data_IF_652575542945
#
_entry.id   IF_652575542945
#
_cell.length_a   1.000
_cell.length_b   1.000
_cell.length_c   1.000
_cell.angle_alpha   90.00
_cell.angle_beta   90.00
_cell.angle_gamma   90.00
#
_symmetry.space_group_name_H-M   'P 1'
#
loop_
_entity.id
_entity.type
_entity.pdbx_description
1 polymer ?
#
# COMPACT_ATOMS: atom_id res chain seq x y z
N UNK A 1 0.75 5.84 -2.61
CA UNK A 1 -0.07 6.49 -1.25
C UNK A 1 1.58 6.78 -0.37
N UNK A 2 1.52 7.91 0.16
CA UNK A 2 3.16 8.10 1.12
C UNK A 2 3.04 7.62 2.32
N UNK A 3 3.71 7.19 2.85
CA UNK A 3 4.10 6.96 4.51
C UNK A 3 4.08 7.80 5.06
N UNK A 4 3.68 8.47 6.07
CA UNK A 4 3.87 9.64 7.30
C UNK A 4 5.50 9.07 8.02
N UNK A 5 6.10 9.70 8.13
CA UNK A 5 7.89 9.47 8.47
C UNK A 5 7.17 9.31 9.98
N UNK A 6 6.63 9.15 10.84
CA UNK A 6 6.44 8.96 11.87
C UNK A 6 5.54 7.95 12.17
N UNK A 7 5.20 6.92 10.93
CA UNK A 7 4.53 5.41 10.80
C UNK A 7 5.61 4.68 10.52
N UNK A 8 5.94 5.23 9.88
CA UNK A 8 6.89 4.14 9.07
C UNK A 8 8.49 5.20 7.96
N UNK A 9 9.71 4.08 8.27
CA UNK A 9 11.18 4.68 7.68
C UNK A 9 11.55 3.48 7.14
N UNK A 10 12.13 4.37 5.73
CA UNK A 10 13.31 2.98 5.08
C UNK A 10 14.52 2.50 6.38
N UNK A 11 14.40 1.27 6.51
CA UNK A 11 14.84 0.44 7.24
C UNK A 11 16.15 0.82 6.81
N UNK A 12 16.87 1.07 5.50
CA UNK A 12 18.38 0.82 4.92
C UNK A 12 18.74 2.68 5.09
N UNK A 13 18.06 3.74 4.73
CA UNK A 13 18.52 4.41 5.16
C UNK A 13 17.67 5.90 5.92
N UNK A 14 16.78 5.36 6.59
CA UNK A 14 15.68 6.27 7.74
C UNK A 14 15.13 7.19 6.43
N UNK A 15 15.08 6.92 5.07
CA UNK A 15 14.28 7.93 4.03
C UNK A 15 12.89 7.94 4.01
N UNK A 16 12.07 8.38 3.15
CA UNK A 16 10.82 8.65 3.17
C UNK A 16 10.46 7.22 2.17
N UNK A 17 9.09 6.77 2.61
CA UNK A 17 8.42 5.33 2.33
C UNK A 17 7.08 5.72 0.71
N UNK A 18 7.15 5.10 0.17
CA UNK A 18 5.56 5.14 -0.75
C UNK A 18 5.60 3.72 -0.73
N UNK A 19 3.92 3.75 -0.58
CA UNK A 19 3.47 2.60 -0.89
C UNK A 19 2.71 2.69 -2.86
N UNK A 20 3.62 1.57 -3.25
CA UNK A 20 3.49 1.55 -4.69
C UNK A 20 2.40 0.36 -4.93
N UNK A 21 2.20 -0.77 -4.42
CA UNK A 21 1.54 -1.68 -4.23
C UNK A 21 0.92 -2.71 -3.02
N UNK A 22 0.12 -3.62 -3.42
CA UNK A 22 -0.61 -3.64 -2.48
C UNK A 22 -1.71 -4.90 -2.89
N UNK A 23 -1.80 -6.19 -1.75
CA UNK A 23 -2.58 -7.53 -2.08
C UNK A 23 -3.43 -7.98 -0.81
N UNK A 24 -4.05 -9.59 -0.73
CA UNK A 24 -4.74 -9.38 0.47
C UNK A 24 -3.69 -9.63 1.36
N UNK A 25 -2.80 -10.08 1.15
CA UNK A 25 -1.68 -10.75 2.68
C UNK A 25 -0.54 -9.09 3.00
N UNK A 26 -0.23 -8.53 1.74
CA UNK A 26 1.13 -8.13 1.91
C UNK A 26 0.78 -6.31 1.04
N UNK A 27 1.53 -5.45 1.37
CA UNK A 27 2.14 -4.49 1.09
C UNK A 27 3.27 -4.17 0.55
N UNK A 28 3.74 -3.48 -0.57
CA UNK A 28 4.82 -3.25 -1.72
C UNK A 28 5.30 -1.53 -1.10
N UNK A 29 6.32 -1.25 -0.77
CA UNK A 29 7.42 -0.16 -0.27
C UNK A 29 7.99 0.29 -0.90
N UNK A 30 8.38 1.64 -1.50
CA UNK A 30 9.56 2.34 -2.41
C UNK A 30 9.89 2.85 -1.76
N UNK A 31 11.27 2.48 -1.23
CA UNK A 31 11.88 4.18 -0.70
C UNK A 31 12.26 5.50 -2.33
N UNK A 32 11.93 6.92 -1.30
CA UNK A 32 12.35 8.00 -2.26
C UNK A 32 13.76 8.33 -2.16
N UNK A 33 14.42 7.96 -1.28
CA UNK A 33 15.63 8.48 -1.30
C UNK A 33 16.78 7.30 -2.06
N UNK A 34 16.27 6.15 -1.75
CA UNK A 34 17.67 5.22 -1.89
C UNK A 34 17.31 4.05 -3.21
N UNK A 35 16.15 4.52 -3.25
CA UNK A 35 15.19 3.53 -3.87
C UNK A 35 14.80 2.07 -3.62
N UNK A 36 15.13 1.68 -2.88
CA UNK A 36 14.93 0.20 -2.23
C UNK A 36 13.62 -0.41 -2.32
N UNK A 37 12.71 -1.57 -2.37
CA UNK A 37 11.75 -1.66 -2.63
C UNK A 37 11.60 -3.27 -2.02
N UNK A 38 10.68 -3.24 -0.77
CA UNK A 38 10.59 -4.36 -0.54
C UNK A 38 9.36 -4.41 0.21
N UNK A 39 8.74 -5.72 0.54
CA UNK A 39 7.69 -6.31 1.14
C UNK A 39 7.47 -5.65 2.65
N UNK A 40 5.79 -5.41 3.06
CA UNK A 40 5.63 -5.60 4.42
C UNK A 40 4.43 -5.97 5.16
N UNK A 41 3.90 -6.21 6.20
CA UNK A 41 2.68 -6.96 6.07
C UNK A 41 1.49 -5.14 6.39
N UNK A 42 0.37 -5.43 6.26
CA UNK A 42 -0.60 -4.66 5.94
C UNK A 42 -0.61 -3.63 7.02
N UNK A 43 -0.30 -4.30 8.66
CA UNK A 43 -0.25 -3.33 9.88
C UNK A 43 1.65 -2.90 10.43
N UNK A 44 2.25 -3.01 9.02
CA UNK A 44 3.49 -2.91 9.44
C UNK A 44 3.97 -1.44 9.92
N UNK A 45 3.29 -0.33 9.93
CA UNK A 45 3.02 0.61 10.35
C UNK A 45 2.57 1.10 11.66
N UNK A 46 1.59 0.22 12.11
CA UNK A 46 0.82 0.10 13.81
C UNK A 46 -0.49 1.08 13.34
N UNK A 47 -0.94 1.16 12.60
CA UNK A 47 -2.42 1.91 12.04
C UNK A 47 -3.52 1.20 12.17
N UNK A 48 -3.02 -0.14 12.19
CA UNK A 48 -4.17 -1.27 12.57
C UNK A 48 -4.80 -1.18 11.16
N UNK A 49 -4.02 -1.75 9.96
CA UNK A 49 -4.11 -2.01 8.89
C UNK A 49 -5.20 -0.79 8.08
N UNK A 50 -5.73 0.28 8.87
CA UNK A 50 -6.91 1.15 7.99
C UNK A 50 -6.52 2.27 7.59
N UNK A 51 -5.17 3.00 7.60
CA UNK A 51 -4.61 4.46 6.80
C UNK A 51 -3.89 3.52 5.41
N UNK A 52 -3.23 2.84 5.55
CA UNK A 52 -1.82 2.87 4.62
C UNK A 52 -2.80 1.57 3.61
N UNK A 53 -3.09 0.60 4.20
CA UNK A 53 -3.71 -0.48 3.08
C UNK A 53 -5.18 -0.80 2.71
N UNK A 54 -6.06 -0.16 3.57
CA UNK A 54 -7.43 -0.23 3.13
C UNK A 54 -7.65 1.08 1.98
N UNK A 55 -6.96 2.33 2.67
CA UNK A 55 -6.98 3.28 1.72
C UNK A 55 -5.86 3.43 0.42
N UNK A 56 -5.26 2.37 0.50
CA UNK A 56 -4.89 2.01 -0.89
C UNK A 56 -5.77 1.01 -1.81
N UNK A 57 -6.05 0.16 -1.16
CA UNK A 57 -7.03 -0.94 -1.53
C UNK A 57 -8.27 -0.21 -2.04
N UNK A 58 -8.82 0.99 -1.74
CA UNK A 58 -9.93 1.63 -1.72
C UNK A 58 -10.00 2.30 -3.14
N UNK A 59 -8.35 2.88 -3.74
CA UNK A 59 -8.15 3.55 -5.08
C UNK A 59 -8.00 2.56 -5.88
N UNK A 60 -7.34 1.19 -5.44
CA UNK A 60 -7.41 0.32 -6.63
C UNK A 60 -8.56 -0.30 -7.03
N UNK A 61 -9.68 -0.46 -6.17
CA UNK A 61 -11.06 -0.58 -6.72
C UNK A 61 -11.80 0.26 -7.65
N UNK A 62 -11.16 1.74 -7.30
CA UNK A 62 -11.96 2.65 -8.20
C UNK A 62 -11.28 2.59 -9.53
N UNK A 63 -9.95 1.89 -9.79
CA UNK A 63 -9.55 1.94 -11.26
C UNK A 63 -9.37 0.87 -12.14
N UNK A 64 -10.10 -0.50 -11.49
CA UNK A 64 -9.91 -2.12 -11.53
C UNK A 64 -11.41 -2.53 -11.80
N UNK A 65 -12.88 -1.79 -11.89
CA UNK A 65 -14.11 -2.35 -11.31
C UNK A 65 -14.47 -1.97 -12.75
N UNK A 66 -14.15 -3.38 -13.80
CA UNK A 66 -14.84 -3.41 -14.72
C UNK A 66 -15.07 -4.84 -14.92
N UNK A 67 -15.87 -5.73 -14.22
CA UNK A 67 -16.39 -6.88 -15.46
C UNK A 67 -17.52 -7.51 -14.22
N UNK A 68 -18.50 -6.66 -13.88
CA UNK A 68 -19.82 -7.34 -12.81
C UNK A 68 -21.20 -7.31 -14.02
N UNK A 69 -20.65 -8.46 -15.13
CA UNK A 69 -22.04 -8.47 -16.05
C UNK A 69 -22.50 -9.78 -15.48
N UNK A 70 -23.22 -9.61 -14.03
CA UNK A 70 -23.79 -10.83 -14.00
C UNK A 70 -25.26 -10.76 -14.56
N UNK A 71 -25.94 -11.16 -15.17
CA UNK A 71 -27.56 -12.00 -15.79
C UNK A 71 -28.21 -11.33 -15.95
N UNK A 72 -28.89 -11.24 -17.15
CA UNK A 72 -30.27 -10.89 -17.51
C UNK A 72 -31.01 -11.21 -18.80
N UNK A 73 -31.33 -12.82 -18.83
CA UNK A 73 -32.36 -13.06 -19.74
C UNK A 73 -31.89 -14.23 -20.62
#
# INVERSE_FOLDING_TARGET
>A
MRVNPKDGRCRSCGGDLQIIDADDATMTVECQECGETYFVEPDAFGDGCMTYYVGFMAKHVQEGGDSDAEDST
#
